data_IF_778174160006
#
_entry.id   IF_778174160006
#
_cell.length_a   1.000
_cell.length_b   1.000
_cell.length_c   1.000
_cell.angle_alpha   90.00
_cell.angle_beta   90.00
_cell.angle_gamma   90.00
#
_symmetry.space_group_name_H-M   'P 1'
#
loop_
_entity.id
_entity.type
_entity.pdbx_description
1 polymer ?
#
# COMPACT_ATOMS: atom_id res chain seq x y z
N UNK A 1 -14.86 -54.09 37.30
CA UNK A 1 -15.38 -52.73 37.20
C UNK A 1 -14.62 -52.73 35.55
N UNK A 2 -15.09 -52.97 34.30
CA UNK A 2 -14.54 -52.74 33.14
C UNK A 2 -14.71 -51.66 32.51
N UNK A 3 -13.76 -50.82 32.68
CA UNK A 3 -13.61 -49.40 31.68
C UNK A 3 -14.00 -49.78 30.09
N UNK A 4 -15.24 -49.67 29.47
CA UNK A 4 -15.34 -49.91 28.53
C UNK A 4 -14.82 -48.43 27.68
N UNK A 5 -14.10 -48.55 26.56
CA UNK A 5 -13.44 -47.16 26.43
C UNK A 5 -14.56 -46.52 25.69
N UNK A 6 -14.84 -45.33 26.32
CA UNK A 6 -15.64 -44.20 25.41
C UNK A 6 -15.17 -43.54 23.92
N UNK A 7 -14.66 -44.30 23.28
CA UNK A 7 -14.02 -43.73 22.24
C UNK A 7 -15.27 -42.63 21.07
N UNK A 8 -16.46 -42.67 21.95
CA UNK A 8 -16.92 -41.52 20.77
C UNK A 8 -17.00 -39.98 20.91
N UNK A 9 -16.59 -40.13 21.73
CA UNK A 9 -16.10 -38.31 21.84
C UNK A 9 -14.27 -37.90 20.74
N UNK A 10 -13.90 -39.56 20.46
CA UNK A 10 -12.44 -38.72 19.65
C UNK A 10 -13.17 -38.45 18.31
N UNK A 11 -13.79 -39.46 17.77
CA UNK A 11 -14.31 -39.11 16.36
C UNK A 11 -14.57 -37.09 16.29
N UNK A 12 -15.76 -36.88 17.45
CA UNK A 12 -16.12 -35.43 17.35
C UNK A 12 -14.84 -34.80 17.31
N UNK A 13 -13.60 -34.70 18.52
CA UNK A 13 -12.94 -33.97 18.36
C UNK A 13 -11.85 -33.79 17.06
N UNK A 14 -11.61 -35.16 16.54
CA UNK A 14 -10.56 -35.27 15.32
C UNK A 14 -11.30 -34.35 14.34
N UNK A 15 -12.49 -34.54 13.92
CA UNK A 15 -13.45 -33.44 12.86
C UNK A 15 -13.44 -32.03 13.35
N UNK A 16 -13.54 -31.34 14.53
CA UNK A 16 -13.93 -30.25 14.88
C UNK A 16 -11.98 -29.38 14.50
N UNK A 17 -10.75 -30.48 14.99
CA UNK A 17 -9.43 -30.37 14.62
C UNK A 17 -9.48 -29.79 13.50
N UNK A 18 -9.83 -31.08 12.45
CA UNK A 18 -9.19 -30.94 11.03
C UNK A 18 -10.20 -29.92 10.54
N UNK A 19 -11.37 -28.97 10.83
CA UNK A 19 -12.09 -28.30 10.30
C UNK A 19 -11.76 -27.02 10.75
N UNK A 20 -10.73 -26.78 12.37
CA UNK A 20 -10.26 -25.51 12.64
C UNK A 20 -9.14 -25.69 11.38
N UNK A 21 -8.20 -26.71 11.82
CA UNK A 21 -7.29 -26.71 10.22
C UNK A 21 -7.42 -26.07 9.21
N UNK A 22 -8.62 -26.49 8.35
CA UNK A 22 -9.13 -26.13 6.96
C UNK A 22 -9.86 -24.24 7.07
N UNK A 23 -10.14 -24.51 8.29
CA UNK A 23 -10.24 -23.05 8.81
C UNK A 23 -8.95 -21.62 8.95
N UNK A 24 -7.86 -22.52 9.18
CA UNK A 24 -6.57 -21.71 9.25
C UNK A 24 -6.27 -21.87 8.19
N UNK A 25 -5.91 -22.97 7.71
CA UNK A 25 -4.99 -22.48 6.10
C UNK A 25 -6.30 -21.43 5.25
N UNK A 26 -7.48 -21.74 5.10
CA UNK A 26 -8.32 -20.82 3.86
C UNK A 26 -7.91 -19.45 4.50
N UNK A 27 -7.80 -18.97 5.99
CA UNK A 27 -7.18 -17.37 6.40
C UNK A 27 -5.77 -17.62 5.63
N UNK A 28 -4.83 -18.42 5.75
CA UNK A 28 -3.51 -17.94 5.23
C UNK A 28 -3.69 -17.95 3.96
N UNK A 29 -4.57 -18.78 2.99
CA UNK A 29 -4.90 -18.50 1.30
C UNK A 29 -5.29 -16.86 1.06
N UNK A 30 -6.21 -16.41 2.17
CA UNK A 30 -6.72 -15.01 2.25
C UNK A 30 -5.85 -14.18 2.40
N UNK A 31 -4.63 -14.34 3.46
CA UNK A 31 -3.76 -13.22 3.44
C UNK A 31 -2.38 -13.08 2.68
N UNK A 32 -2.29 -14.15 1.80
CA UNK A 32 -1.53 -14.45 0.94
C UNK A 32 -1.95 -13.69 -0.73
N UNK A 33 -3.27 -13.62 -0.60
CA UNK A 33 -3.88 -13.46 -2.28
C UNK A 33 -4.80 -12.40 -1.78
N UNK A 34 -5.12 -12.07 -0.98
CA UNK A 34 -6.36 -11.21 -1.34
C UNK A 34 -5.98 -9.73 -0.68
N UNK A 35 -4.88 -10.20 0.80
CA UNK A 35 -4.93 -8.74 1.71
C UNK A 35 -3.87 -8.18 0.44
N UNK A 36 -2.72 -8.65 -0.42
CA UNK A 36 -1.68 -8.08 -1.20
C UNK A 36 -2.30 -7.25 -2.07
N UNK A 37 -3.04 -7.62 -2.85
CA UNK A 37 -4.30 -7.14 -3.85
C UNK A 37 -5.13 -6.15 -3.46
N UNK A 38 -5.36 -5.83 -2.32
CA UNK A 38 -6.36 -4.78 -1.53
C UNK A 38 -5.18 -4.08 -1.15
N UNK A 39 -3.87 -4.54 -0.81
CA UNK A 39 -3.09 -2.99 -0.57
C UNK A 39 -2.36 -2.63 -1.68
N UNK A 40 -2.14 -3.25 -2.78
CA UNK A 40 -1.55 -3.22 -4.00
C UNK A 40 -2.66 -1.83 -4.43
N UNK A 41 -3.90 -1.83 -4.36
CA UNK A 41 -5.13 -0.98 -4.64
C UNK A 41 -4.95 0.56 -3.57
N UNK A 42 -4.74 0.47 -2.73
CA UNK A 42 -3.75 1.37 -1.59
C UNK A 42 -2.84 2.04 -1.85
N UNK A 43 -2.05 0.92 -2.64
CA UNK A 43 -1.03 1.86 -3.20
C UNK A 43 -0.88 2.44 -4.22
N UNK A 44 -1.55 1.73 -4.94
CA UNK A 44 -2.14 2.56 -6.61
C UNK A 44 -3.20 4.25 -6.41
N UNK A 45 -3.62 3.72 -5.76
CA UNK A 45 -4.30 5.35 -5.45
C UNK A 45 -3.63 6.18 -4.99
N UNK A 46 -2.66 6.14 -4.05
CA UNK A 46 -1.75 7.14 -3.27
C UNK A 46 -0.49 7.41 -4.48
N UNK A 47 0.03 6.38 -5.53
CA UNK A 47 1.01 6.70 -6.64
C UNK A 47 0.52 7.90 -7.54
N UNK A 48 -1.38 7.22 -7.90
CA UNK A 48 -2.35 8.54 -8.73
C UNK A 48 -2.27 9.87 -7.69
N UNK A 49 -2.35 9.95 -6.86
CA UNK A 49 -2.18 11.46 -5.81
C UNK A 49 -1.16 11.88 -5.98
N UNK A 50 0.40 11.34 -5.75
CA UNK A 50 1.86 11.82 -5.85
C UNK A 50 1.92 12.35 -7.15
N UNK A 51 1.16 11.91 -8.63
CA UNK A 51 1.53 12.27 -9.31
C UNK A 51 0.66 13.26 -9.64
N UNK A 52 0.02 13.71 -9.18
CA UNK A 52 -1.19 14.76 -9.32
C UNK A 52 -0.10 15.67 -8.52
N UNK A 53 0.29 15.68 -7.55
CA UNK A 53 0.98 16.47 -6.50
C UNK A 53 2.24 17.13 -6.67
N UNK A 54 2.69 16.32 -7.86
CA UNK A 54 4.15 17.15 -9.12
C UNK A 54 3.55 17.84 -9.86
N UNK A 55 2.37 17.48 -10.30
CA UNK A 55 1.30 18.24 -11.32
C UNK A 55 1.17 19.48 -11.20
N UNK A 56 0.83 19.75 -9.40
CA UNK A 56 0.60 21.12 -8.94
C UNK A 56 2.13 22.04 -8.99
N UNK A 57 2.94 20.99 -8.17
CA UNK A 57 4.31 21.68 -8.20
C UNK A 57 4.62 22.25 -9.23
N UNK A 58 4.88 21.49 -10.45
CA UNK A 58 5.35 22.03 -11.82
C UNK A 58 4.44 23.14 -11.71
N UNK A 59 3.21 23.35 -11.90
CA UNK A 59 2.71 24.46 -12.16
C UNK A 59 2.84 26.07 -11.08
N UNK A 60 2.90 25.10 -9.77
CA UNK A 60 3.67 26.18 -8.70
C UNK A 60 4.99 27.04 -9.41
N UNK A 61 5.82 26.17 -9.65
CA UNK A 61 7.46 26.27 -10.32
C UNK A 61 7.15 27.27 -11.56
N UNK A 62 6.28 27.17 -12.48
CA UNK A 62 5.96 27.56 -13.76
C UNK A 62 5.05 29.16 -13.34
N UNK A 63 4.85 29.43 -12.43
CA UNK A 63 3.51 30.56 -12.44
C UNK A 63 4.65 31.37 -11.36
N UNK A 64 5.73 30.82 -10.37
CA UNK A 64 6.75 31.43 -9.80
C UNK A 64 7.77 32.21 -11.04
N UNK A 65 7.86 31.29 -11.72
CA UNK A 65 8.79 31.72 -12.81
C UNK A 65 8.90 33.21 -13.89
N UNK A 66 7.08 33.04 -13.43
CA UNK A 66 6.56 34.05 -14.81
C UNK A 66 6.00 34.82 -14.03
N UNK A 67 5.64 35.50 -12.65
CA UNK A 67 4.99 36.17 -11.71
C UNK A 67 6.38 36.81 -10.82
N UNK A 68 7.24 35.80 -10.50
CA UNK A 68 7.59 36.00 -9.19
C UNK A 68 7.42 36.05 -7.93
N UNK A 69 6.08 35.44 -7.86
CA UNK A 69 5.46 34.76 -6.74
C UNK A 69 5.97 33.56 -5.48
N UNK A 70 6.17 33.51 -4.59
CA UNK A 70 6.78 32.00 -3.75
C UNK A 70 5.22 31.35 -3.80
N UNK A 71 5.26 30.10 -4.21
CA UNK A 71 4.60 28.87 -3.80
C UNK A 71 4.77 27.77 -2.93
N UNK A 72 3.86 27.09 -2.54
CA UNK A 72 4.41 25.79 -1.85
C UNK A 72 3.18 24.88 -2.19
N UNK A 73 3.80 23.82 -2.58
CA UNK A 73 3.12 22.33 -3.09
C UNK A 73 3.54 21.37 -2.08
N UNK A 74 2.52 20.88 -1.01
CA UNK A 74 2.16 19.60 -0.83
C UNK A 74 2.46 18.26 -1.23
N UNK A 75 3.41 17.62 -0.83
CA UNK A 75 3.18 16.05 -1.95
C UNK A 75 3.11 15.15 -0.51
N UNK A 76 2.34 14.42 -0.89
CA UNK A 76 1.81 13.00 0.47
C UNK A 76 2.70 11.83 0.03
N UNK A 77 4.35 11.72 0.76
CA UNK A 77 4.94 10.68 0.60
C UNK A 77 4.76 9.18 1.12
N UNK A 78 3.90 9.00 1.87
CA UNK A 78 3.20 7.80 2.70
C UNK A 78 2.05 7.49 2.21
N UNK A 79 1.36 6.30 2.86
CA UNK A 79 0.28 6.22 2.96
C UNK A 79 0.02 4.78 3.79
N UNK A 80 -1.37 4.85 4.93
CA UNK A 80 -1.50 3.77 5.86
C UNK A 80 -2.80 2.92 5.27
N UNK A 81 -2.53 1.79 5.46
CA UNK A 81 -3.47 0.68 5.05
C UNK A 81 -4.80 0.79 6.16
N UNK A 82 -5.83 0.27 5.29
CA UNK A 82 -6.95 0.18 6.46
C UNK A 82 -7.21 -0.63 7.23
N UNK A 83 -7.55 -0.79 8.22
CA UNK A 83 -7.68 -1.64 9.60
C UNK A 83 -8.55 -2.95 9.16
N UNK A 84 -7.94 -4.18 9.72
CA UNK A 84 -8.37 -5.47 9.37
C UNK A 84 -8.59 -6.33 10.66
N UNK A 85 -9.37 -6.85 11.30
CA UNK A 85 -10.41 -7.49 11.93
C UNK A 85 -9.09 -9.03 12.01
N UNK A 86 -8.91 -9.68 11.20
CA UNK A 86 -8.22 -10.69 10.97
C UNK A 86 -6.96 -11.43 10.80
N UNK A 87 -6.83 -10.05 10.04
CA UNK A 87 -5.34 -9.80 9.01
C UNK A 87 -4.40 -8.85 9.47
N UNK A 88 -3.22 -9.11 8.87
CA UNK A 88 -1.85 -8.22 9.38
C UNK A 88 -1.64 -7.52 7.49
N UNK A 89 -1.86 -6.19 7.97
CA UNK A 89 -0.91 -5.51 7.34
C UNK A 89 0.29 -5.18 7.59
N UNK A 90 1.25 -4.94 6.20
CA UNK A 90 2.66 -4.85 6.37
C UNK A 90 2.76 -3.47 7.19
N UNK A 91 3.75 -2.64 7.94
CA UNK A 91 3.99 -1.39 8.20
C UNK A 91 3.41 -0.23 7.29
N UNK A 92 3.42 0.48 7.56
CA UNK A 92 2.65 2.42 6.53
C UNK A 92 4.45 2.16 5.61
N UNK A 93 3.84 2.40 4.05
CA UNK A 93 4.24 2.89 3.06
C UNK A 93 4.98 4.30 3.52
N UNK A 94 6.42 4.59 3.53
CA UNK A 94 6.87 5.74 3.14
C UNK A 94 7.82 5.98 1.50
N UNK A 95 7.82 7.40 1.34
CA UNK A 95 8.89 7.51 0.49
C UNK A 95 9.87 8.72 0.28
N UNK A 96 10.75 8.87 -0.41
CA UNK A 96 11.84 10.35 0.02
C UNK A 96 11.67 10.87 -1.15
N UNK A 97 11.87 12.35 -1.04
CA UNK A 97 12.04 13.64 -1.96
C UNK A 97 13.30 14.35 -1.35
N UNK A 98 13.73 14.08 -2.32
CA UNK A 98 15.14 14.81 -2.46
C UNK A 98 15.53 15.77 -3.75
N UNK A 99 16.10 16.94 -3.81
CA UNK A 99 16.89 17.89 -4.68
C UNK A 99 17.59 17.15 -5.06
N UNK A 100 18.06 16.83 -6.58
CA UNK A 100 19.21 16.84 -6.98
C UNK A 100 20.03 18.00 -7.40
N UNK A 101 21.33 18.30 -7.76
CA UNK A 101 22.34 19.00 -7.86
C UNK A 101 21.86 19.21 -9.27
N UNK A 102 21.86 20.59 -9.85
CA UNK A 102 21.52 21.32 -11.03
C UNK A 102 22.36 21.00 -11.74
N UNK A 103 21.69 19.72 -13.51
CA UNK A 103 22.81 19.76 -13.84
C UNK A 103 22.83 20.41 -15.06
N UNK A 104 23.38 20.46 -16.41
CA UNK A 104 23.51 20.90 -17.16
C UNK A 104 22.37 20.81 -18.19
N UNK A 105 21.38 22.11 -18.50
CA UNK A 105 20.27 21.94 -19.13
C UNK A 105 20.38 22.78 -20.26
N UNK A 106 20.50 21.43 -21.67
CA UNK A 106 20.91 22.25 -22.51
C UNK A 106 19.29 21.72 -23.80
N UNK A 107 19.20 22.84 -24.42
CA UNK A 107 17.77 23.38 -24.88
C UNK A 107 18.75 23.76 -26.53
N UNK A 108 18.25 22.79 -27.70
CA UNK A 108 18.60 22.71 -28.68
C UNK A 108 17.35 23.03 -29.80
N UNK A 109 17.41 23.49 -31.04
CA UNK A 109 16.90 24.26 -32.03
C UNK A 109 15.34 25.29 -31.38
N UNK A 110 15.42 25.89 -30.37
CA UNK A 110 14.29 26.37 -29.62
C UNK A 110 14.40 27.69 -31.14
N UNK A 111 12.81 28.11 -31.23
CA UNK A 111 12.65 29.11 -32.02
C UNK A 111 11.68 29.97 -31.23
N UNK A 112 11.98 31.18 -31.23
CA UNK A 112 11.05 32.14 -30.30
C UNK A 112 10.49 32.80 -31.69
N UNK A 113 8.80 33.10 -31.58
CA UNK A 113 8.79 34.10 -32.44
C UNK A 113 8.44 34.84 -31.92
#
# INVERSE_FOLDING_TARGET
MRFSRDRRGQSVVVGTVILFGFLILALGVYQVQVVPTDNANVEFQHSQQVEDDFGDLRNDVLRAGATGSTGSTQIQLGTRYPARTFFINPPPVSGSLETEATGEIRVRNATVG
#
